data_IF_011270171582
#
_entry.id   IF_011270171582
#
_cell.length_a   1.000
_cell.length_b   1.000
_cell.length_c   1.000
_cell.angle_alpha   90.00
_cell.angle_beta   90.00
_cell.angle_gamma   90.00
#
_symmetry.space_group_name_H-M   'P 1'
#
loop_
_entity.id
_entity.type
_entity.pdbx_description
1 polymer ?
#
# COMPACT_ATOMS: atom_id res chain seq x y z
N UNK A 1 -16.04 -20.07 -1.22
CA UNK A 1 -15.30 -19.00 -1.94
C UNK A 1 -13.84 -20.47 -2.39
N UNK A 2 -13.92 -20.46 -4.07
CA UNK A 2 -12.58 -21.18 -4.32
C UNK A 2 -11.48 -20.67 -3.87
N UNK A 3 -10.62 -21.67 -3.03
CA UNK A 3 -9.20 -21.37 -2.70
C UNK A 3 -8.63 -20.61 -4.38
N UNK A 4 -8.12 -19.62 -4.80
CA UNK A 4 -7.36 -19.79 -6.00
C UNK A 4 -6.22 -20.11 -5.94
N UNK A 5 -5.89 -22.04 -6.40
CA UNK A 5 -4.64 -22.06 -6.54
C UNK A 5 -3.01 -21.59 -6.80
N UNK A 6 -3.47 -19.87 -7.51
CA UNK A 6 -2.07 -18.92 -7.68
C UNK A 6 -2.51 -17.93 -7.45
N UNK A 7 -2.31 -17.01 -6.66
CA UNK A 7 -1.61 -15.55 -6.69
C UNK A 7 -1.36 -15.14 -8.21
N UNK A 8 -2.11 -13.84 -8.76
CA UNK A 8 -2.29 -13.43 -10.17
C UNK A 8 -2.01 -12.28 -10.01
N UNK A 9 -1.43 -11.74 -10.76
CA UNK A 9 -1.32 -9.82 -10.92
C UNK A 9 -2.64 -9.48 -11.66
N UNK A 10 -4.00 -8.81 -11.00
CA UNK A 10 -4.99 -9.04 -11.54
C UNK A 10 -4.74 -7.50 -12.62
N UNK A 11 -3.66 -6.73 -12.54
CA UNK A 11 -4.04 -5.43 -13.17
C UNK A 11 -2.72 -4.87 -13.83
N UNK A 12 -2.31 -4.18 -14.47
CA UNK A 12 -1.21 -3.71 -14.64
C UNK A 12 -0.82 -2.97 -13.88
N UNK A 13 0.76 -2.76 -13.60
CA UNK A 13 1.38 -2.25 -12.16
C UNK A 13 1.44 -0.47 -12.75
N UNK A 14 0.90 0.58 -12.05
CA UNK A 14 0.66 1.85 -12.31
C UNK A 14 2.28 2.35 -13.12
N UNK A 15 1.97 2.67 -14.04
CA UNK A 15 2.79 3.97 -14.77
C UNK A 15 4.01 4.60 -13.82
N UNK A 16 5.37 4.35 -14.04
CA UNK A 16 6.51 4.24 -13.09
C UNK A 16 6.45 3.46 -12.22
N UNK A 17 5.96 2.58 -11.64
CA UNK A 17 5.91 1.86 -10.08
C UNK A 17 7.35 1.22 -10.66
N UNK A 18 7.75 0.75 -9.55
CA UNK A 18 8.69 -0.16 -9.28
C UNK A 18 8.21 -1.48 -10.63
N UNK A 19 7.52 -2.30 -10.21
CA UNK A 19 7.07 -3.03 -10.94
C UNK A 19 6.64 -2.87 -12.51
N UNK A 20 6.51 -1.83 -12.83
CA UNK A 20 6.36 -1.48 -14.51
C UNK A 20 7.61 -1.54 -14.86
N UNK A 21 8.48 -0.86 -14.26
CA UNK A 21 9.91 -0.57 -14.93
C UNK A 21 10.42 -2.06 -14.65
N UNK A 22 10.59 -2.43 -14.09
CA UNK A 22 11.19 -4.28 -13.80
C UNK A 22 10.10 -5.00 -15.19
N UNK A 23 9.43 -4.76 -15.47
CA UNK A 23 8.18 -5.48 -16.71
C UNK A 23 7.57 -6.57 -15.87
N UNK A 24 7.09 -6.40 -14.81
CA UNK A 24 5.94 -7.17 -14.13
C UNK A 24 4.80 -6.82 -15.01
N UNK A 25 3.65 -8.13 -15.24
CA UNK A 25 2.74 -8.06 -16.20
C UNK A 25 1.32 -8.40 -15.61
N UNK A 26 0.28 -7.44 -16.00
CA UNK A 26 -0.82 -8.72 -15.38
C UNK A 26 -1.13 -9.75 -16.52
N UNK A 27 -1.45 -10.75 -15.71
CA UNK A 27 -1.43 -12.50 -15.42
C UNK A 27 -0.53 -13.10 -14.63
N UNK A 28 1.34 -12.46 -14.98
CA UNK A 28 1.75 -13.21 -14.27
C UNK A 28 1.11 -13.74 -12.60
N UNK A 29 1.86 -15.17 -12.99
CA UNK A 29 1.72 -15.84 -12.01
C UNK A 29 2.31 -15.88 -10.74
N UNK A 30 2.42 -15.04 -9.31
CA UNK A 30 3.30 -15.32 -8.33
C UNK A 30 3.74 -16.41 -7.45
N UNK A 31 4.90 -16.75 -7.81
CA UNK A 31 5.55 -18.47 -7.46
C UNK A 31 6.51 -18.27 -6.20
N UNK A 32 7.27 -16.90 -5.90
CA UNK A 32 7.75 -16.68 -4.91
C UNK A 32 7.51 -15.09 -4.10
N UNK A 33 7.11 -14.25 -2.86
CA UNK A 33 7.47 -13.63 -2.35
C UNK A 33 8.12 -13.34 -1.47
N UNK A 34 9.52 -12.96 -1.72
CA UNK A 34 10.60 -13.31 -1.05
C UNK A 34 11.10 -14.47 -0.87
N UNK A 35 11.20 -15.03 0.49
CA UNK A 35 11.84 -16.44 0.64
C UNK A 35 10.23 -17.33 0.84
N UNK A 36 8.89 -16.71 1.13
CA UNK A 36 8.30 -16.99 1.27
C UNK A 36 7.27 -17.87 -0.17
N UNK A 37 6.41 -19.44 -0.66
CA UNK A 37 6.27 -19.72 -1.49
C UNK A 37 4.48 -19.31 -1.97
N UNK A 38 4.44 -18.82 -2.90
CA UNK A 38 2.73 -18.68 -2.69
C UNK A 38 1.88 -19.90 -2.99
N UNK A 39 2.09 -20.71 -3.54
CA UNK A 39 1.14 -22.06 -3.85
C UNK A 39 0.13 -21.97 -2.65
N UNK A 40 -1.21 -22.04 -3.34
CA UNK A 40 -2.44 -22.20 -2.22
C UNK A 40 -2.69 -20.96 -1.39
N UNK A 41 -1.81 -19.98 -1.36
CA UNK A 41 -1.80 -18.62 -0.96
C UNK A 41 -2.93 -17.92 -1.42
N UNK A 42 -3.43 -16.90 -0.60
CA UNK A 42 -4.21 -16.08 -0.97
C UNK A 42 -3.80 -14.31 -1.31
N UNK A 43 -4.29 -13.22 -1.87
CA UNK A 43 -3.68 -12.20 -2.43
C UNK A 43 -3.57 -11.26 -0.88
N UNK A 44 -3.94 -11.65 0.92
CA UNK A 44 -3.76 -10.90 1.99
C UNK A 44 -2.44 -11.77 2.73
N UNK A 45 -2.32 -13.42 2.21
CA UNK A 45 -0.76 -13.53 2.32
C UNK A 45 0.34 -13.39 1.59
N UNK A 46 0.20 -12.80 0.20
CA UNK A 46 0.61 -11.93 -0.38
C UNK A 46 1.30 -10.76 -0.06
N UNK A 47 -0.04 -10.07 0.00
CA UNK A 47 0.74 -8.70 0.93
C UNK A 47 0.96 -8.43 2.23
N UNK A 48 1.17 -9.77 2.89
CA UNK A 48 1.67 -10.07 4.57
C UNK A 48 3.24 -9.78 3.86
N UNK A 49 3.38 -11.09 2.82
CA UNK A 49 4.50 -11.19 2.33
C UNK A 49 5.52 -10.14 1.92
N UNK A 50 4.82 -9.33 1.26
CA UNK A 50 5.81 -7.97 1.16
C UNK A 50 5.89 -6.77 2.01
N UNK A 51 4.77 -6.96 2.88
CA UNK A 51 4.96 -6.10 4.08
C UNK A 51 6.42 -6.52 5.32
N UNK A 52 6.03 -7.99 5.47
CA UNK A 52 7.16 -8.41 6.11
C UNK A 52 8.38 -8.48 5.91
N UNK A 53 8.71 -7.38 5.36
CA UNK A 53 10.42 -6.92 4.64
C UNK A 53 10.55 -6.02 5.43
N UNK A 54 11.20 -5.95 6.66
CA UNK A 54 12.23 -4.71 7.28
C UNK A 54 13.24 -3.69 5.94
N UNK A 55 13.27 -5.12 4.82
CA UNK A 55 13.74 -4.69 4.12
C UNK A 55 13.38 -3.44 3.05
N UNK A 56 13.80 -2.57 2.34
CA UNK A 56 13.63 -1.78 1.27
C UNK A 56 13.57 -2.26 -0.26
N UNK A 57 13.41 -3.34 0.13
CA UNK A 57 13.66 -4.67 -1.36
C UNK A 57 12.42 -5.62 -0.93
N UNK A 58 11.72 -6.08 -2.22
CA UNK A 58 11.11 -7.00 -2.46
C UNK A 58 11.88 -7.73 -3.31
N UNK A 59 11.76 -9.39 -3.13
CA UNK A 59 12.17 -10.34 -4.35
C UNK A 59 11.14 -11.13 -4.87
N UNK A 60 10.66 -10.96 -6.53
CA UNK A 60 9.26 -11.14 -6.52
C UNK A 60 9.78 -12.28 -7.80
N UNK A 61 9.33 -13.78 -7.30
CA UNK A 61 9.37 -14.50 -8.73
C UNK A 61 7.66 -14.75 -9.34
N UNK A 62 8.08 -14.41 -10.67
CA UNK A 62 6.54 -14.99 -11.31
C UNK A 62 7.19 -16.14 -12.55
N UNK A 63 5.98 -16.79 -12.91
CA UNK A 63 5.71 -17.67 -14.04
C UNK A 63 4.81 -16.44 -15.45
N UNK A 64 5.80 -16.25 -16.20
CA UNK A 64 5.08 -15.42 -17.13
C UNK A 64 4.63 -16.87 -18.12
N UNK A 65 3.26 -16.87 -18.53
CA UNK A 65 3.04 -17.29 -20.11
C UNK A 65 2.27 -16.50 -21.26
N UNK A 66 3.02 -15.96 -21.92
CA UNK A 66 3.02 -15.60 -23.05
C UNK A 66 1.68 -16.47 -23.90
N UNK A 67 0.77 -15.71 -24.64
CA UNK A 67 -0.16 -16.42 -25.07
C UNK A 67 0.31 -17.76 -26.43
N UNK A 68 1.04 -17.46 -26.76
CA UNK A 68 2.15 -18.45 -27.81
C UNK A 68 3.19 -18.47 -27.73
N UNK A 69 3.54 -18.72 -26.24
CA UNK A 69 5.16 -18.53 -25.77
C UNK A 69 5.66 -19.97 -25.23
N UNK A 70 6.74 -20.10 -24.39
CA UNK A 70 7.28 -20.95 -23.60
C UNK A 70 6.33 -20.32 -22.21
N UNK A 71 6.78 -21.17 -20.95
CA UNK A 71 6.62 -20.51 -19.70
C UNK A 71 7.96 -20.32 -19.28
N UNK A 72 7.64 -19.09 -18.82
CA UNK A 72 8.84 -18.24 -18.47
C UNK A 72 9.08 -17.93 -17.27
N UNK A 73 10.04 -18.38 -16.23
CA UNK A 73 10.13 -18.08 -14.20
C UNK A 73 11.66 -16.71 -14.89
N UNK A 74 10.16 -15.48 -14.37
CA UNK A 74 11.57 -14.06 -14.08
C UNK A 74 12.01 -13.94 -12.27
N UNK A 75 12.25 -13.66 -11.97
CA UNK A 75 12.78 -12.68 -10.83
C UNK A 75 13.22 -11.46 -10.91
N UNK A 76 12.38 -10.28 -9.93
CA UNK A 76 13.02 -9.07 -10.14
C UNK A 76 13.20 -8.95 -8.49
N UNK A 77 13.96 -7.60 -8.42
CA UNK A 77 14.56 -7.02 -7.28
C UNK A 77 13.60 -5.74 -6.96
N UNK A 78 12.79 -5.43 -6.10
CA UNK A 78 11.87 -4.71 -6.59
C UNK A 78 12.01 -3.50 -5.57
N UNK A 79 12.61 -2.31 -5.15
CA UNK A 79 13.34 -1.41 -4.56
C UNK A 79 11.45 -0.71 -3.71
N UNK A 80 11.50 -0.34 -2.30
CA UNK A 80 10.19 -0.11 -1.93
C UNK A 80 10.74 1.87 -2.08
N UNK A 81 10.45 2.22 -2.61
CA UNK A 81 10.61 3.72 -3.14
C UNK A 81 10.12 4.64 -1.98
N UNK A 82 11.34 5.03 -0.95
CA UNK A 82 10.42 5.79 0.34
C UNK A 82 10.25 7.06 -0.32
N UNK A 83 8.98 6.93 0.58
CA UNK A 83 8.24 8.00 0.01
C UNK A 83 9.11 9.20 1.00
N UNK A 84 9.74 10.32 0.47
CA UNK A 84 10.13 11.32 0.55
C UNK A 84 9.43 12.27 1.33
N UNK A 85 8.09 12.74 0.27
CA UNK A 85 7.16 13.40 0.66
C UNK A 85 6.08 12.77 1.42
N UNK A 86 5.97 14.08 2.68
CA UNK A 86 4.50 12.92 3.61
C UNK A 86 3.53 12.50 2.71
N UNK A 87 2.45 11.66 2.89
CA UNK A 87 1.26 11.06 2.44
C UNK A 87 -0.10 12.21 2.95
N UNK A 88 0.84 12.70 4.13
CA UNK A 88 -0.31 13.41 5.22
C UNK A 88 0.47 15.18 4.34
N UNK A 89 -1.06 15.79 4.51
CA UNK A 89 -1.10 18.02 4.56
C UNK A 89 -1.83 18.22 5.46
N UNK A 90 -1.70 18.71 6.48
CA UNK A 90 -2.75 19.75 7.39
C UNK A 90 -2.84 20.93 7.06
N UNK A 91 -3.52 22.05 8.05
CA UNK A 91 -3.57 23.36 8.12
C UNK A 91 -4.84 23.45 9.02
N UNK A 92 -4.33 24.89 9.30
CA UNK A 92 -5.53 25.55 10.45
C UNK A 92 -6.47 26.29 9.84
N UNK A 93 -7.47 26.05 9.79
CA UNK A 93 -8.43 27.36 9.24
C UNK A 93 -9.06 27.60 9.91
N UNK A 94 -9.94 29.05 9.31
CA UNK A 94 -10.39 29.99 10.76
C UNK A 94 -11.52 30.12 10.10
N UNK A 95 -12.92 29.48 10.58
CA UNK A 95 -14.05 29.38 10.53
C UNK A 95 -14.90 30.89 10.48
N UNK A 96 -16.33 30.87 9.46
CA UNK A 96 -16.40 32.16 9.40
C UNK A 96 -17.42 32.41 10.77
N UNK A 97 -17.42 31.77 12.16
CA UNK A 97 -17.77 31.62 13.34
C UNK A 97 -17.26 31.64 14.37
N UNK A 98 -15.84 32.05 13.67
CA UNK A 98 -14.60 32.65 14.88
C UNK A 98 -14.41 30.97 15.41
N UNK A 99 -14.68 29.57 15.26
CA UNK A 99 -13.65 28.63 14.98
C UNK A 99 -12.63 28.40 14.66
N UNK A 100 -11.78 27.01 14.97
CA UNK A 100 -10.81 26.87 14.26
C UNK A 100 -10.77 25.28 13.58
N UNK A 101 -10.62 25.13 12.71
CA UNK A 101 -11.01 23.76 12.08
C UNK A 101 -9.29 23.18 11.82
N UNK A 102 -9.14 22.14 12.41
CA UNK A 102 -7.91 22.03 11.82
C UNK A 102 -8.23 20.52 10.46
N UNK A 103 -7.76 20.65 9.72
CA UNK A 103 -8.13 19.99 8.26
C UNK A 103 -7.01 19.17 8.16
N UNK A 104 -6.89 17.41 8.27
CA UNK A 104 -5.98 17.07 7.59
C UNK A 104 -6.68 15.74 6.53
N UNK A 105 -5.62 15.85 5.35
CA UNK A 105 -5.70 15.14 4.20
C UNK A 105 -4.76 14.35 4.28
N UNK A 106 -4.82 12.98 4.32
CA UNK A 106 -4.08 11.58 3.96
C UNK A 106 -4.28 11.29 2.73
N UNK A 107 -3.82 11.51 2.12
CA UNK A 107 -3.52 10.94 0.79
C UNK A 107 -3.51 9.04 0.46
N UNK A 108 -3.00 8.35 1.50
CA UNK A 108 -2.46 7.12 1.63
C UNK A 108 -1.81 6.70 2.58
N UNK A 109 -2.27 5.48 3.11
CA UNK A 109 -1.58 5.02 4.40
C UNK A 109 -0.11 4.29 4.26
N UNK A 110 1.06 4.62 4.77
CA UNK A 110 2.33 4.61 4.05
C UNK A 110 2.95 3.84 5.88
N UNK A 111 4.15 3.82 5.89
CA UNK A 111 4.75 3.65 7.26
C UNK A 111 5.30 4.53 8.16
N UNK A 112 4.79 5.67 7.75
CA UNK A 112 5.36 7.13 8.35
C UNK A 112 4.03 7.95 8.87
N UNK A 113 3.11 7.24 7.95
CA UNK A 113 1.95 7.99 8.19
C UNK A 113 1.25 8.16 10.12
N UNK A 114 1.97 7.24 10.74
CA UNK A 114 1.49 7.21 12.44
C UNK A 114 2.05 8.29 13.18
N UNK A 115 3.22 8.53 12.69
CA UNK A 115 4.43 9.78 12.66
C UNK A 115 3.39 11.02 12.64
N UNK A 116 3.55 10.99 11.03
CA UNK A 116 2.80 12.00 10.60
C UNK A 116 1.63 12.83 10.88
N UNK A 117 0.74 12.18 11.51
CA UNK A 117 0.12 12.38 12.06
C UNK A 117 -0.11 12.71 13.32
N UNK A 118 0.64 11.85 14.25
CA UNK A 118 0.91 12.42 15.76
C UNK A 118 1.79 14.13 15.56
N UNK A 119 2.10 14.45 14.60
CA UNK A 119 2.95 15.46 14.76
C UNK A 119 2.00 16.46 13.98
N UNK A 120 1.33 16.22 13.43
CA UNK A 120 -0.16 17.07 12.70
C UNK A 120 -1.15 17.42 13.84
N UNK A 121 -1.32 16.37 14.73
CA UNK A 121 -2.01 16.94 15.23
C UNK A 121 -1.62 17.53 16.87
N UNK A 122 -0.43 17.32 16.81
CA UNK A 122 0.47 18.43 17.57
C UNK A 122 0.12 19.73 17.42
N UNK A 123 0.73 20.11 16.04
CA UNK A 123 0.44 21.43 15.33
C UNK A 123 -0.92 21.97 15.49
N UNK A 124 -1.78 21.10 15.31
CA UNK A 124 -3.20 21.34 14.97
C UNK A 124 -4.11 21.07 16.45
N UNK A 125 -3.52 21.05 18.04
CA UNK A 125 -3.77 21.18 19.18
C UNK A 125 -4.50 22.70 19.23
N UNK A 126 -4.86 23.56 19.00
CA UNK A 126 -5.54 24.89 19.29
C UNK A 126 -6.51 24.78 18.06
N UNK A 127 -7.10 24.03 17.41
CA UNK A 127 -8.04 23.29 16.96
C UNK A 127 -9.62 23.43 17.91
N UNK A 128 -10.67 23.57 17.03
CA UNK A 128 -11.94 23.61 18.21
C UNK A 128 -12.63 22.00 17.93
N UNK A 129 -12.53 21.72 16.45
CA UNK A 129 -12.54 20.55 15.56
C UNK A 129 -11.81 20.26 14.66
N UNK A 130 -11.51 18.82 14.26
CA UNK A 130 -10.30 18.25 13.45
C UNK A 130 -11.51 17.49 12.78
N UNK A 131 -10.67 17.46 10.90
CA UNK A 131 -11.37 16.83 10.06
C UNK A 131 -10.51 16.03 9.33
N UNK A 132 -10.74 15.03 8.88
CA UNK A 132 -9.61 14.24 8.61
C UNK A 132 -10.48 13.62 6.94
N UNK A 133 -9.71 14.07 5.79
CA UNK A 133 -10.11 13.67 4.99
C UNK A 133 -9.12 12.93 4.14
N UNK A 134 -10.51 11.36 4.09
CA UNK A 134 -9.59 10.05 3.50
C UNK A 134 -10.14 9.93 1.91
N UNK A 135 -10.75 11.19 1.15
CA UNK A 135 -10.90 10.78 -0.43
C UNK A 135 -9.58 11.31 -1.16
N UNK A 136 -10.51 9.76 -1.85
CA UNK A 136 -9.23 9.61 -3.26
C UNK A 136 -7.78 8.16 -2.46
N UNK A 137 -8.06 7.99 -0.77
CA UNK A 137 -7.10 7.34 -0.24
C UNK A 137 -7.38 6.01 -0.85
N UNK A 138 -6.53 5.21 -1.38
CA UNK A 138 -6.66 4.28 -2.16
C UNK A 138 -7.32 2.47 -1.25
N UNK A 139 -7.01 3.22 0.58
CA UNK A 139 -7.72 1.86 0.97
C UNK A 139 -9.03 0.75 0.69
N UNK A 140 -7.90 -0.32 0.29
CA UNK A 140 -8.94 -1.34 0.09
C UNK A 140 -9.21 -1.83 1.26
N UNK A 141 -10.31 -1.90 1.61
CA UNK A 141 -10.58 -2.67 3.27
C UNK A 141 -9.84 -3.77 3.39
N UNK A 142 -8.65 -3.93 4.28
CA UNK A 142 -8.55 -4.72 5.32
C UNK A 142 -8.13 -4.12 7.02
N UNK A 143 -9.51 -3.71 7.06
CA UNK A 143 -9.44 -3.51 8.74
C UNK A 143 -10.21 -4.93 9.35
N UNK A 144 -10.15 -5.92 9.35
CA UNK A 144 -11.11 -6.29 10.35
C UNK A 144 -11.46 -6.26 11.94
N UNK A 145 -12.57 -5.11 12.40
CA UNK A 145 -12.74 -5.10 13.78
C UNK A 145 -12.15 -5.76 14.41
N UNK A 146 -10.83 -5.85 15.10
CA UNK A 146 -11.25 -6.69 16.55
C UNK A 146 -10.00 -5.87 17.07
N UNK A 147 -9.46 -5.16 17.79
CA UNK A 147 -8.60 -3.99 18.46
C UNK A 147 -9.01 -2.66 18.36
N UNK A 148 -9.73 -1.90 18.51
CA UNK A 148 -9.44 -1.08 19.68
C UNK A 148 -11.08 -1.25 20.74
N UNK A 149 -10.38 -1.55 21.58
CA UNK A 149 -11.39 -1.75 23.23
C UNK A 149 -10.96 -1.89 24.02
N UNK A 150 -10.15 -1.13 25.17
CA UNK A 150 -8.75 -0.96 25.87
C UNK A 150 -9.06 0.65 26.31
#
# INVERSE_FOLDING_TARGET
MTKQDSVIISAPPLPDSQGYIAGVRMGDKVLFINHVDMRGKTSADAMRAVEDTGDREVELVVSEKEEKGPEMVKSFRLRKKKSSKSSLSYELIAASNQKKVGYIRLKEFDGRSGGDMADALKHLSSSDLLLLDLRGNPVISLLTPSMVAG
#
